data_IF_079639384575
#
_entry.id   IF_079639384575
#
_cell.length_a   1.000
_cell.length_b   1.000
_cell.length_c   1.000
_cell.angle_alpha   90.00
_cell.angle_beta   90.00
_cell.angle_gamma   90.00
#
_symmetry.space_group_name_H-M   'P 1'
#
loop_
_entity.id
_entity.type
_entity.pdbx_description
1 polymer ?
#
# COMPACT_ATOMS: atom_id res chain seq x y z
N UNK A 1 0.84 5.79 -6.02
CA UNK A 1 1.13 6.93 -6.19
C UNK A 1 1.54 7.10 -4.70
N UNK A 2 2.46 8.81 -5.15
CA UNK A 2 3.37 9.18 -4.30
C UNK A 2 2.42 10.57 -3.71
N UNK A 3 1.98 10.63 -2.57
CA UNK A 3 1.53 11.39 -2.45
C UNK A 3 2.50 12.52 -1.21
N UNK A 4 2.19 13.51 -0.98
CA UNK A 4 3.19 14.73 0.46
C UNK A 4 3.00 13.77 1.59
N UNK A 5 2.36 12.90 2.48
CA UNK A 5 2.33 12.23 3.07
C UNK A 5 2.76 10.77 3.27
N UNK A 6 3.21 10.14 1.96
CA UNK A 6 3.36 8.88 1.78
C UNK A 6 2.80 8.06 0.76
N UNK A 7 3.08 7.05 0.51
CA UNK A 7 2.42 6.11 -0.53
C UNK A 7 1.55 5.64 -0.70
N UNK A 8 0.50 5.27 -1.93
CA UNK A 8 -0.77 4.68 -1.95
C UNK A 8 -0.22 4.11 -3.14
N UNK A 9 -1.15 2.14 -3.03
CA UNK A 9 -0.94 1.56 -4.12
C UNK A 9 -2.76 1.63 -4.66
N UNK A 10 -3.33 1.93 -5.75
CA UNK A 10 -4.73 1.59 -5.82
C UNK A 10 -4.38 0.73 -7.77
N UNK A 11 -4.84 -0.69 -7.24
CA UNK A 11 -4.88 -2.06 -8.56
C UNK A 11 -6.78 -1.93 -8.82
N UNK A 12 -6.38 -2.52 -9.77
CA UNK A 12 -7.68 -2.20 -10.69
C UNK A 12 -8.32 -1.28 -11.70
N UNK A 13 -7.11 -0.64 -11.96
CA UNK A 13 -7.41 0.84 -12.53
C UNK A 13 -6.73 1.12 -13.67
N UNK A 14 -7.21 1.39 -15.09
CA UNK A 14 -6.15 1.54 -15.98
C UNK A 14 -5.87 3.34 -16.37
N UNK A 15 -6.21 3.98 -15.78
CA UNK A 15 -5.65 5.82 -15.74
C UNK A 15 -4.98 6.03 -14.79
N UNK A 16 -3.73 6.54 -14.91
CA UNK A 16 -2.87 7.66 -13.61
C UNK A 16 -3.66 8.48 -13.41
N UNK A 17 -4.18 8.53 -11.67
CA UNK A 17 -4.30 9.62 -11.18
C UNK A 17 -3.67 10.79 -11.60
N UNK A 18 -4.30 12.38 -11.59
CA UNK A 18 -3.84 13.16 -11.44
C UNK A 18 -2.53 13.33 -10.62
N UNK A 19 -1.26 14.63 -10.86
CA UNK A 19 -0.37 14.56 -9.86
C UNK A 19 -0.75 16.02 -8.50
N UNK A 20 -0.06 15.41 -7.58
CA UNK A 20 -0.21 16.10 -6.54
C UNK A 20 -1.79 16.16 -5.89
N UNK A 21 -2.86 14.97 -6.08
CA UNK A 21 -3.47 14.72 -5.25
C UNK A 21 -3.12 14.53 -3.62
N UNK A 22 -3.75 15.21 -3.02
CA UNK A 22 -4.02 14.85 -1.41
C UNK A 22 -4.84 13.31 -1.50
N UNK A 23 -4.40 12.76 -0.31
CA UNK A 23 -5.31 11.59 0.15
C UNK A 23 -6.37 11.20 -0.19
N UNK A 24 -7.20 12.30 0.22
CA UNK A 24 -8.94 11.71 -0.17
C UNK A 24 -8.93 12.26 -1.61
N UNK A 25 -8.07 12.68 -2.55
CA UNK A 25 -8.65 12.71 -3.65
C UNK A 25 -7.94 11.55 -4.50
N UNK A 26 -6.64 10.56 -3.79
CA UNK A 26 -6.11 9.61 -4.62
C UNK A 26 -7.66 8.84 -3.97
N UNK A 27 -7.77 9.03 -2.55
CA UNK A 27 -9.16 7.74 -2.55
C UNK A 27 -10.34 7.54 -3.26
N UNK A 28 -10.85 9.39 -3.40
CA UNK A 28 -12.26 9.84 -4.67
C UNK A 28 -11.99 8.57 -5.74
N UNK A 29 -10.50 9.26 -6.26
CA UNK A 29 -9.96 8.52 -7.80
C UNK A 29 -9.96 7.18 -7.70
N UNK A 30 -9.41 6.23 -6.91
CA UNK A 30 -9.70 5.01 -6.83
C UNK A 30 -11.28 4.24 -6.83
N UNK A 31 -11.82 5.02 -5.61
CA UNK A 31 -13.72 4.76 -5.23
C UNK A 31 -14.32 5.02 -6.79
N UNK A 32 -14.22 5.97 -7.47
CA UNK A 32 -14.74 6.06 -8.78
C UNK A 32 -14.55 5.29 -9.81
N UNK A 33 -13.24 4.19 -10.13
CA UNK A 33 -12.98 3.65 -10.93
C UNK A 33 -13.13 2.17 -10.38
N UNK A 34 -13.63 1.90 -9.20
CA UNK A 34 -13.56 0.09 -8.35
C UNK A 34 -11.99 -0.04 -8.29
N UNK A 35 -11.26 0.89 -7.86
CA UNK A 35 -9.81 0.17 -7.49
C UNK A 35 -9.78 -0.38 -6.16
N UNK A 36 -8.61 -0.78 -5.93
CA UNK A 36 -8.44 -1.40 -4.86
C UNK A 36 -7.29 -0.23 -3.92
N UNK A 37 -7.54 -0.30 -2.81
CA UNK A 37 -6.38 0.94 -2.27
C UNK A 37 -5.54 -0.14 -1.23
N UNK A 38 -4.56 -0.19 -1.41
CA UNK A 38 -3.39 -1.30 -0.74
C UNK A 38 -2.79 -0.26 -0.14
N UNK A 39 -2.41 0.20 1.42
CA UNK A 39 -1.26 1.02 1.88
C UNK A 39 0.42 -0.17 1.86
N UNK A 40 1.09 0.70 1.05
CA UNK A 40 2.60 0.06 0.35
C UNK A 40 3.63 0.51 1.68
N UNK A 41 4.11 -0.84 2.43
CA UNK A 41 5.18 -0.50 3.31
C UNK A 41 5.11 0.53 4.03
N UNK A 42 4.12 0.65 5.24
CA UNK A 42 3.58 1.79 6.31
C UNK A 42 4.79 2.42 6.71
N UNK A 43 5.98 1.21 7.45
CA UNK A 43 6.62 2.05 8.08
C UNK A 43 8.26 2.05 7.20
N UNK A 44 8.64 2.17 6.09
CA UNK A 44 9.36 2.24 5.57
C UNK A 44 9.67 3.63 5.26
N UNK A 45 10.66 4.06 4.55
CA UNK A 45 10.69 5.49 4.34
C UNK A 45 9.78 5.59 2.51
N UNK A 46 9.00 6.99 2.73
CA UNK A 46 7.88 7.53 2.38
C UNK A 46 6.79 7.21 2.58
N UNK A 47 6.76 5.67 3.54
CA UNK A 47 5.44 5.55 4.33
C UNK A 47 4.36 6.21 4.56
N UNK A 48 3.38 5.99 5.10
CA UNK A 48 2.13 7.02 5.42
C UNK A 48 2.34 6.92 6.87
N UNK A 49 3.00 5.90 7.50
CA UNK A 49 2.80 5.44 9.13
C UNK A 49 1.50 5.50 9.74
N UNK A 50 1.76 5.96 11.29
CA UNK A 50 0.26 6.09 11.81
C UNK A 50 -0.20 6.63 11.32
N UNK A 51 -0.09 8.04 10.46
CA UNK A 51 -1.58 8.44 9.88
C UNK A 51 -2.31 7.77 9.13
N UNK A 52 -2.45 6.65 8.46
CA UNK A 52 -3.02 5.52 8.11
C UNK A 52 -4.19 5.23 9.07
N UNK A 53 -4.58 5.73 10.33
CA UNK A 53 -5.73 5.81 11.03
C UNK A 53 -6.91 6.37 10.38
N UNK A 54 -6.60 7.07 9.52
CA UNK A 54 -7.68 7.99 9.22
C UNK A 54 -7.61 7.56 7.75
N UNK A 55 -7.08 6.72 6.78
CA UNK A 55 -7.02 6.56 5.21
C UNK A 55 -7.83 5.04 5.50
N UNK A 56 -9.14 5.89 4.33
CA UNK A 56 -9.69 4.34 3.93
C UNK A 56 -9.17 3.44 3.04
N UNK A 57 -8.67 2.34 3.59
CA UNK A 57 -7.88 1.07 2.89
C UNK A 57 -8.69 -0.05 2.66
N UNK A 58 -8.47 -0.94 1.65
CA UNK A 58 -9.12 -1.85 1.80
C UNK A 58 -8.10 -3.27 1.97
N UNK A 59 -6.32 -3.05 1.98
CA UNK A 59 -5.40 -4.04 2.06
C UNK A 59 -3.87 -3.25 2.62
N UNK A 60 -3.32 -3.67 3.84
CA UNK A 60 -1.88 -2.95 4.16
C UNK A 60 -0.89 -4.23 3.39
N UNK A 61 0.38 -3.68 3.17
CA UNK A 61 1.05 -4.20 3.13
C UNK A 61 2.03 -4.56 4.13
N UNK A 62 2.10 -6.09 4.30
CA UNK A 62 2.59 -6.74 5.66
C UNK A 62 4.10 -7.16 5.41
N UNK A 63 4.63 -7.10 4.08
CA UNK A 63 5.73 -7.61 4.10
C UNK A 63 5.94 -7.10 2.40
N UNK A 64 7.13 -6.81 2.62
CA UNK A 64 7.93 -6.19 1.69
C UNK A 64 9.46 -6.26 1.65
N UNK A 65 9.98 -6.60 0.75
CA UNK A 65 11.79 -7.21 1.34
C UNK A 65 12.95 -6.09 1.38
N UNK A 66 12.28 -4.71 0.95
CA UNK A 66 13.29 -3.55 1.40
C UNK A 66 12.95 -3.18 2.95
N UNK A 67 11.50 -3.55 2.96
CA UNK A 67 11.89 -2.76 4.97
C UNK A 67 12.27 -3.99 5.77
N UNK A 68 12.45 -3.42 6.89
CA UNK A 68 13.47 -4.12 7.65
C UNK A 68 12.13 -5.28 8.56
N UNK A 69 12.45 -5.83 9.33
CA UNK A 69 11.75 -7.34 10.50
C UNK A 69 10.94 -6.17 11.14
N UNK A 70 11.67 -5.04 11.90
CA UNK A 70 10.73 -4.37 12.69
C UNK A 70 9.68 -3.99 12.07
N UNK A 71 9.69 -3.00 11.03
CA UNK A 71 8.66 -2.60 9.82
C UNK A 71 7.59 -3.22 9.70
N UNK A 72 8.14 -4.53 9.02
CA UNK A 72 6.91 -5.22 8.45
C UNK A 72 6.25 -6.13 9.77
N UNK A 73 6.85 -6.35 10.96
CA UNK A 73 6.20 -6.87 11.70
C UNK A 73 4.99 -5.35 12.37
N UNK A 74 5.18 -4.32 12.48
CA UNK A 74 4.56 -3.06 12.74
C UNK A 74 3.47 -2.96 11.62
N UNK A 75 3.90 -3.47 10.43
CA UNK A 75 2.66 -3.26 9.49
C UNK A 75 1.74 -4.10 9.65
N UNK A 76 2.28 -5.52 10.40
CA UNK A 76 1.12 -6.85 10.74
C UNK A 76 0.34 -6.61 11.54
N UNK A 77 1.03 -5.92 12.57
CA UNK A 77 0.37 -5.37 13.93
C UNK A 77 -0.62 -4.44 13.72
N UNK A 78 -0.66 -3.25 12.68
CA UNK A 78 -1.26 -2.18 11.96
C UNK A 78 -2.64 -3.02 11.29
N UNK A 79 -2.31 -3.96 10.29
CA UNK A 79 -3.43 -4.69 9.68
C UNK A 79 -4.44 -5.17 10.62
N UNK A 80 -3.37 -5.91 11.77
CA UNK A 80 -4.69 -6.84 12.57
C UNK A 80 -5.37 -5.63 13.50
N UNK A 81 -4.92 -4.36 13.99
CA UNK A 81 -5.68 -3.72 14.70
C UNK A 81 -7.08 -2.93 14.14
N UNK A 82 -6.35 -2.86 12.58
CA UNK A 82 -7.32 -2.41 11.26
C UNK A 82 -8.34 -3.50 10.63
N UNK A 83 -8.22 -4.61 11.54
CA UNK A 83 -9.21 -5.58 11.19
C UNK A 83 -8.98 -5.66 9.50
N UNK A 84 -7.94 -5.29 8.62
CA UNK A 84 -7.73 -5.10 7.47
C UNK A 84 -7.26 -6.66 6.42
N UNK A 85 -6.76 -7.23 5.78
CA UNK A 85 -5.98 -8.55 5.02
C UNK A 85 -4.73 -7.60 4.84
N UNK A 86 -3.35 -8.47 5.11
CA UNK A 86 -2.58 -7.91 5.13
C UNK A 86 -1.99 -9.00 3.62
N UNK A 87 -1.27 -8.01 3.25
CA UNK A 87 -0.65 -8.19 1.44
C UNK A 87 0.65 -8.13 1.29
N UNK A 88 1.14 -9.01 0.57
CA UNK A 88 2.81 -8.64 0.62
C UNK A 88 3.24 -8.40 -0.62
N UNK A 89 4.69 -7.37 -1.66
CA UNK A 89 4.67 -6.97 -2.61
C UNK A 89 6.57 -7.22 -2.63
N UNK A 90 6.89 -7.05 -3.73
CA UNK A 90 8.21 -7.11 -4.26
C UNK A 90 8.91 -6.00 -3.96
N UNK A 91 8.11 -4.66 -4.34
CA UNK A 91 8.28 -3.48 -4.84
C UNK A 91 9.80 -3.67 -5.39
N UNK A 92 9.67 -4.04 -6.33
CA UNK A 92 10.72 -4.35 -7.67
C UNK A 92 10.80 -2.86 -8.68
N UNK A 93 12.00 -2.68 -8.56
CA UNK A 93 12.60 -1.58 -8.94
C UNK A 93 13.73 -1.87 -10.24
N UNK A 94 14.14 -3.01 -9.98
CA UNK A 94 15.07 -4.21 -10.77
C UNK A 94 14.59 -5.14 -11.27
N UNK A 95 14.68 -6.57 -12.32
CA UNK A 95 14.64 -7.45 -12.94
C UNK A 95 14.90 -8.27 -12.13
N UNK A 96 16.26 -8.14 -11.13
CA UNK A 96 16.28 -8.85 -10.36
C UNK A 96 15.33 -9.07 -8.61
N UNK A 97 14.62 -8.03 -8.65
CA UNK A 97 13.81 -8.11 -7.47
C UNK A 97 12.22 -8.60 -7.77
N UNK A 98 11.85 -9.10 -9.00
CA UNK A 98 10.76 -9.39 -9.43
C UNK A 98 10.13 -10.39 -8.85
N UNK A 99 9.35 -10.92 -8.01
CA UNK A 99 9.11 -12.43 -7.45
C UNK A 99 9.48 -12.87 -5.88
N UNK A 100 10.58 -11.43 -5.26
CA UNK A 100 10.67 -11.93 -4.12
C UNK A 100 9.98 -11.81 -3.27
N UNK A 101 9.11 -10.94 -2.73
CA UNK A 101 7.54 -11.17 -2.68
C UNK A 101 6.48 -11.19 -3.46
N UNK A 102 5.42 -11.75 -2.85
CA UNK A 102 3.95 -12.10 -3.48
C UNK A 102 3.04 -12.15 -2.50
N UNK A 103 1.74 -12.41 -3.30
CA UNK A 103 0.35 -12.32 -2.58
C UNK A 103 -0.16 -13.41 -3.30
N UNK A 104 -0.88 -14.95 -2.52
CA UNK A 104 -1.33 -15.30 -3.08
C UNK A 104 -2.66 -15.38 -2.56
N UNK A 105 -3.81 -15.68 -3.90
CA UNK A 105 -5.21 -15.33 -3.60
C UNK A 105 -5.98 -16.36 -4.51
N UNK A 106 -7.11 -16.90 -3.13
CA UNK A 106 -7.76 -17.65 -4.03
C UNK A 106 -9.32 -16.70 -4.12
N UNK A 107 -9.42 -16.75 -5.44
CA UNK A 107 -10.39 -16.14 -6.05
C UNK A 107 -11.27 -16.79 -7.15
#
# INVERSE_FOLDING_TARGET
VSTRWGHINILGVEEKPGDWLTIDGVVDFARERGGVIVIPHPYRGSGIGERMSNIPADAIEVFNPHSTYEQNKMAEKLARAKNLPGVAGSDAHDPNEMWTAYTEVEA
#
